data_IF_771070198313
#
_entry.id   IF_771070198313
#
_cell.length_a   1.000
_cell.length_b   1.000
_cell.length_c   1.000
_cell.angle_alpha   90.00
_cell.angle_beta   90.00
_cell.angle_gamma   90.00
#
_symmetry.space_group_name_H-M   'P 1'
#
loop_
_entity.id
_entity.type
_entity.pdbx_description
1 polymer ?
#
# COMPACT_ATOMS: atom_id res chain seq x y z
N UNK A 1 -2.58 13.26 -35.10
CA UNK A 1 -2.32 14.38 -33.67
C UNK A 1 -3.84 14.59 -33.26
N UNK A 2 -3.88 14.36 -31.67
CA UNK A 2 -5.39 15.11 -31.56
C UNK A 2 -5.58 13.26 -30.14
N UNK A 3 -5.88 13.40 -28.91
CA UNK A 3 -6.14 14.31 -28.08
C UNK A 3 -5.55 14.08 -27.06
N UNK A 4 -4.96 14.99 -26.04
CA UNK A 4 -4.88 15.02 -24.29
C UNK A 4 -4.18 14.51 -23.64
N UNK A 5 -3.20 14.57 -22.89
CA UNK A 5 -2.84 13.82 -21.32
C UNK A 5 -3.97 14.21 -20.52
N UNK A 6 -4.30 12.91 -19.99
CA UNK A 6 -5.59 12.99 -18.71
C UNK A 6 -4.62 12.98 -17.44
N UNK A 7 -4.22 14.44 -17.28
CA UNK A 7 -3.91 15.11 -16.06
C UNK A 7 -4.52 14.04 -14.78
N UNK A 8 -4.25 13.11 -13.89
CA UNK A 8 -4.86 13.31 -12.76
C UNK A 8 -4.07 13.70 -11.67
N UNK A 9 -4.53 15.31 -11.35
CA UNK A 9 -4.36 15.79 -10.16
C UNK A 9 -5.57 15.40 -8.90
N UNK A 10 -5.43 13.76 -9.32
CA UNK A 10 -6.25 12.95 -8.57
C UNK A 10 -5.35 13.10 -7.00
N UNK A 11 -6.31 13.30 -5.87
CA UNK A 11 -5.64 13.07 -4.34
C UNK A 11 -4.92 11.24 -4.52
N UNK A 12 -3.79 10.90 -3.90
CA UNK A 12 -3.48 10.12 -4.27
C UNK A 12 -4.23 8.71 -3.63
N UNK A 13 -4.90 7.68 -3.92
CA UNK A 13 -6.05 6.75 -3.65
C UNK A 13 -4.71 6.20 -2.33
N UNK A 14 -5.26 5.18 -1.77
CA UNK A 14 -4.78 4.73 -0.87
C UNK A 14 -3.43 3.14 -1.31
N UNK A 15 -3.85 2.66 -2.25
CA UNK A 15 -2.95 2.11 -3.34
C UNK A 15 -2.09 2.70 -3.51
N UNK A 16 -1.95 4.14 -3.87
CA UNK A 16 -0.73 4.94 -4.42
C UNK A 16 0.50 5.67 -3.51
N UNK A 17 -0.63 5.67 -2.17
CA UNK A 17 0.24 6.07 -0.73
C UNK A 17 1.05 5.21 -0.60
N UNK A 18 0.22 3.48 -0.16
CA UNK A 18 1.24 2.36 -0.38
C UNK A 18 2.52 1.80 -1.02
N UNK A 19 2.54 1.96 -2.30
CA UNK A 19 3.05 2.09 -3.10
C UNK A 19 4.25 3.33 -3.04
N UNK A 20 3.74 4.29 -2.68
CA UNK A 20 5.21 5.67 -2.49
C UNK A 20 6.06 5.28 -2.00
N UNK A 21 5.22 4.65 -0.43
CA UNK A 21 6.01 4.14 0.64
C UNK A 21 6.94 2.86 0.68
N UNK A 22 6.09 2.02 -0.26
CA UNK A 22 6.54 0.93 -0.25
C UNK A 22 7.67 0.06 -1.49
N UNK A 23 7.38 1.10 -2.41
CA UNK A 23 8.28 0.45 -3.72
C UNK A 23 9.87 1.07 -3.30
N UNK A 24 10.44 2.16 -2.49
CA UNK A 24 11.80 2.07 -2.02
C UNK A 24 11.86 1.18 -1.51
N UNK A 25 11.78 0.58 -0.84
CA UNK A 25 11.82 -0.13 -0.25
C UNK A 25 12.24 -1.78 -0.65
N UNK A 26 11.14 -2.37 -1.53
CA UNK A 26 11.07 -4.08 -1.85
C UNK A 26 11.05 -3.62 -3.50
N UNK A 27 11.41 -2.72 -4.32
CA UNK A 27 11.28 -2.44 -5.72
C UNK A 27 9.46 -2.24 -6.24
N UNK A 28 9.00 -1.87 -7.69
CA UNK A 28 8.36 -2.24 -7.64
C UNK A 28 7.40 -3.33 -7.75
N UNK A 29 7.95 -4.44 -8.63
CA UNK A 29 6.95 -5.57 -8.57
C UNK A 29 6.87 -6.13 -7.21
N UNK A 30 8.20 -6.59 -6.33
CA UNK A 30 7.03 -7.12 -5.27
C UNK A 30 6.60 -6.20 -3.90
N UNK A 31 6.18 -4.12 -4.43
CA UNK A 31 5.40 -3.69 -3.58
C UNK A 31 3.89 -4.32 -3.94
N UNK A 32 4.00 -4.10 -5.44
CA UNK A 32 2.81 -4.73 -5.88
C UNK A 32 2.27 -6.20 -5.40
N UNK A 33 3.15 -6.70 -5.85
CA UNK A 33 2.86 -8.09 -4.93
C UNK A 33 3.01 -8.22 -3.53
N UNK A 34 3.06 -7.81 -2.86
CA UNK A 34 3.13 -7.26 -1.20
C UNK A 34 1.82 -6.98 -0.48
N UNK A 35 1.38 -5.96 -1.07
CA UNK A 35 0.06 -5.57 -1.29
C UNK A 35 -0.88 -6.15 -1.12
N UNK A 36 -1.01 -6.72 -3.13
CA UNK A 36 -1.96 -7.66 -3.58
C UNK A 36 -2.01 -9.02 -2.20
N UNK A 37 -0.72 -9.54 -2.55
CA UNK A 37 -0.69 -10.91 -1.08
C UNK A 37 -1.56 -10.45 0.33
N UNK A 38 -0.93 -9.39 1.02
CA UNK A 38 -1.61 -9.13 2.13
C UNK A 38 -2.51 -8.61 1.77
N UNK A 39 -3.46 -8.07 0.74
CA UNK A 39 -5.20 -8.23 0.56
C UNK A 39 -5.92 -9.56 0.59
N UNK A 40 -5.53 -10.26 -0.18
CA UNK A 40 -6.02 -11.96 -1.01
C UNK A 40 -5.96 -12.33 0.23
N UNK A 41 -4.64 -12.14 1.70
CA UNK A 41 -4.11 -13.09 2.89
C UNK A 41 -5.67 -12.66 3.81
N UNK A 42 -5.72 -11.74 4.23
CA UNK A 42 -6.63 -10.80 4.91
C UNK A 42 -8.11 -10.42 4.43
N UNK A 43 -8.65 -10.10 3.44
CA UNK A 43 -9.16 -9.56 3.16
C UNK A 43 -10.27 -11.15 1.98
N UNK A 44 -9.45 -11.55 2.04
CA UNK A 44 -9.64 -12.71 0.31
C UNK A 44 -10.95 -12.13 -0.98
N UNK A 45 -9.60 -10.63 -0.89
CA UNK A 45 -10.50 -9.76 -2.33
C UNK A 45 -8.59 -9.49 -2.72
N UNK A 46 -9.41 -8.66 -4.13
CA UNK A 46 -7.70 -8.50 -4.57
C UNK A 46 -8.04 -7.04 -4.12
N UNK A 47 -6.43 -5.61 -4.32
CA UNK A 47 -6.39 -4.57 -4.10
C UNK A 47 -7.60 -3.43 -4.87
N UNK A 48 -7.81 -4.20 -5.73
CA UNK A 48 -9.05 -3.74 -6.96
C UNK A 48 -10.02 -3.40 -6.41
N UNK A 49 -10.85 -4.46 -4.97
CA UNK A 49 -11.56 -3.91 -4.42
C UNK A 49 -11.73 -4.11 -2.81
N UNK A 50 -10.73 -3.53 -2.60
CA UNK A 50 -10.53 -3.28 -0.90
C UNK A 50 -11.01 -1.49 -1.14
N UNK A 51 -11.53 -1.44 -0.11
CA UNK A 51 -11.98 -0.10 -0.05
C UNK A 51 -11.17 0.55 1.24
N UNK A 52 -11.45 1.44 1.58
CA UNK A 52 -10.42 2.70 2.05
C UNK A 52 -10.34 2.37 3.91
N UNK A 53 -11.59 1.82 4.05
CA UNK A 53 -11.99 1.18 5.61
C UNK A 53 -11.34 0.05 5.94
N UNK A 54 -10.75 -0.85 5.25
CA UNK A 54 -10.59 -2.09 5.14
C UNK A 54 -8.77 -2.00 4.98
N UNK A 55 -7.87 -1.27 4.68
CA UNK A 55 -6.92 -0.57 4.53
C UNK A 55 -6.31 -1.16 6.04
N UNK A 56 -6.35 -0.63 7.24
CA UNK A 56 -5.66 -1.26 8.32
C UNK A 56 -5.91 -2.34 8.45
N UNK A 57 -6.37 -3.37 7.43
CA UNK A 57 -6.49 -4.74 7.54
C UNK A 57 -4.91 -5.21 6.73
N UNK A 58 -4.83 -4.76 5.60
CA UNK A 58 -4.19 -5.01 4.60
C UNK A 58 -2.97 -4.38 4.98
N UNK A 59 -2.56 -3.50 6.25
CA UNK A 59 -1.44 -3.15 6.74
C UNK A 59 -0.68 -4.26 7.61
N UNK A 60 -1.86 -4.60 8.34
CA UNK A 60 -1.65 -5.98 9.33
C UNK A 60 -1.14 -7.30 8.42
N UNK A 61 -1.68 -7.30 7.76
CA UNK A 61 -1.23 -8.28 6.35
C UNK A 61 0.50 -8.53 5.60
N UNK A 62 0.72 -7.09 5.65
CA UNK A 62 2.30 -6.89 5.26
C UNK A 62 3.24 -7.48 6.65
N UNK A 63 2.88 -7.31 7.72
CA UNK A 63 3.69 -7.42 8.75
C UNK A 63 4.88 -7.89 8.44
N UNK A 64 4.15 -9.39 8.68
CA UNK A 64 5.36 -10.41 8.48
C UNK A 64 6.15 -10.40 7.24
N UNK A 65 6.10 -10.25 5.87
CA UNK A 65 6.59 -9.75 4.26
C UNK A 65 7.61 -8.89 5.12
N UNK A 66 7.45 -7.61 5.64
CA UNK A 66 8.15 -6.31 5.89
C UNK A 66 9.43 -6.94 6.84
N UNK A 67 8.85 -7.53 7.98
CA UNK A 67 9.66 -8.11 8.97
C UNK A 67 10.50 -8.63 7.75
N UNK A 68 10.42 -9.71 7.45
CA UNK A 68 11.61 -10.83 6.39
C UNK A 68 12.60 -10.00 5.44
N UNK A 69 12.19 -8.59 5.06
CA UNK A 69 12.37 -7.97 4.03
C UNK A 69 13.24 -6.71 4.34
N UNK A 70 12.55 -5.80 5.47
CA UNK A 70 13.23 -4.24 5.89
C UNK A 70 13.58 -4.65 7.63
N UNK A 71 13.37 -6.04 8.14
CA UNK A 71 13.60 -6.13 9.64
C UNK A 71 12.19 -5.65 10.49
N UNK A 72 12.04 -5.90 11.39
CA UNK A 72 10.79 -6.22 12.64
C UNK A 72 10.65 -4.30 13.26
N UNK A 73 12.16 -3.94 13.33
CA UNK A 73 11.88 -2.59 13.84
C UNK A 73 11.76 -0.84 12.79
N UNK A 74 12.39 -1.54 11.11
CA UNK A 74 11.97 -0.80 10.58
C UNK A 74 10.32 -1.31 9.80
N UNK A 75 10.06 -2.12 9.82
CA UNK A 75 8.54 -2.46 9.43
C UNK A 75 7.51 -1.78 10.31
N UNK A 76 7.95 -1.54 11.95
CA UNK A 76 6.91 -0.87 12.53
C UNK A 76 6.81 0.43 12.39
N UNK A 77 7.52 0.72 12.40
CA UNK A 77 8.00 2.75 11.77
C UNK A 77 7.71 2.48 10.52
N UNK A 78 7.10 2.07 9.27
CA UNK A 78 6.82 1.95 7.51
C UNK A 78 5.91 1.84 8.32
N UNK A 79 4.93 0.65 9.13
CA UNK A 79 3.63 0.81 9.29
C UNK A 79 2.89 1.72 10.14
N UNK A 80 3.69 2.41 10.85
CA UNK A 80 3.13 3.69 11.46
C UNK A 80 2.82 4.85 10.86
N UNK A 81 4.00 4.79 10.09
CA UNK A 81 3.75 6.12 9.14
C UNK A 81 2.70 5.62 7.97
N UNK A 82 2.44 4.53 7.71
CA UNK A 82 1.75 4.04 6.24
C UNK A 82 0.22 4.79 7.10
N UNK A 83 -0.14 4.19 8.52
CA UNK A 83 -1.43 4.25 8.90
C UNK A 83 -1.65 5.68 9.16
N UNK A 84 -0.52 6.35 9.76
CA UNK A 84 -1.13 8.14 9.57
C UNK A 84 -1.39 8.80 8.37
N UNK A 85 -0.38 8.63 7.64
CA UNK A 85 -0.92 8.66 5.70
C UNK A 85 -2.57 7.93 5.37
N UNK A 86 -2.85 6.93 5.63
CA UNK A 86 -4.31 6.68 5.83
C UNK A 86 -4.67 7.62 6.54
N UNK A 87 -5.14 8.02 7.51
CA UNK A 87 -5.86 8.77 8.31
C UNK A 87 -6.24 10.34 7.32
N UNK A 88 -5.07 10.73 6.90
CA UNK A 88 -5.44 12.01 6.08
C UNK A 88 -5.90 12.08 4.76
N UNK A 89 -6.16 10.70 4.26
CA UNK A 89 -7.27 10.66 3.33
C UNK A 89 -8.63 10.20 3.62
N UNK A 90 -8.90 10.02 4.74
CA UNK A 90 -10.44 10.11 5.47
C UNK A 90 -10.95 11.83 5.78
#
# INVERSE_FOLDING_TARGET
MQTSPSSPSASPGWHDVLMHHLEPLLGDFTAKMAIHTAALRVLKRPPEQVSLQDVPLVLEGLKPMLNVFIGAVRTTNTLTELSKAMEKLR
#
